data_IF_360676137804
#
_entry.id   IF_360676137804
#
_cell.length_a   1.000
_cell.length_b   1.000
_cell.length_c   1.000
_cell.angle_alpha   90.00
_cell.angle_beta   90.00
_cell.angle_gamma   90.00
#
_symmetry.space_group_name_H-M   'P 1'
#
loop_
_entity.id
_entity.type
_entity.pdbx_description
1 polymer ?
#
# COMPACT_ATOMS: atom_id res chain seq x y z
N UNK A 1 -9.41 0.85 -16.65
CA UNK A 1 -8.96 -0.97 -17.40
C UNK A 1 -8.95 -2.12 -16.07
N UNK A 2 -9.09 -3.16 -16.08
CA UNK A 2 -8.91 -4.50 -15.43
C UNK A 2 -7.57 -4.65 -15.31
N UNK A 3 -6.72 -5.09 -14.41
CA UNK A 3 -5.07 -5.85 -14.10
C UNK A 3 -5.21 -7.66 -14.53
N UNK A 4 -4.90 -8.23 -14.98
CA UNK A 4 -4.13 -9.51 -15.56
C UNK A 4 -4.56 -10.02 -14.26
N UNK A 5 -5.40 -11.26 -14.56
CA UNK A 5 -5.76 -12.45 -13.07
C UNK A 5 -4.89 -13.48 -13.12
N UNK A 6 -4.76 -14.13 -12.22
CA UNK A 6 -4.46 -15.50 -11.67
C UNK A 6 -2.91 -15.21 -11.39
N UNK A 7 -2.79 -13.90 -10.16
CA UNK A 7 -1.73 -14.09 -9.67
C UNK A 7 -1.78 -14.66 -7.83
N UNK A 8 -0.59 -15.18 -7.56
CA UNK A 8 -0.42 -15.86 -6.50
C UNK A 8 -0.12 -14.73 -5.66
N UNK A 9 1.07 -13.24 -5.67
CA UNK A 9 0.88 -12.65 -5.07
C UNK A 9 1.26 -11.07 -5.51
N UNK A 10 0.46 -10.01 -5.29
CA UNK A 10 0.26 -8.89 -6.22
C UNK A 10 1.39 -8.03 -4.56
N UNK A 11 2.13 -6.94 -4.91
CA UNK A 11 3.03 -6.20 -4.04
C UNK A 11 2.40 -4.91 -4.29
N UNK A 12 2.53 -3.90 -3.57
CA UNK A 12 2.08 -2.60 -3.84
C UNK A 12 3.48 -1.84 -2.68
N UNK A 13 4.64 -1.70 -3.57
CA UNK A 13 5.36 -1.01 -2.72
C UNK A 13 5.93 0.44 -2.96
N UNK A 14 5.38 1.20 -1.70
CA UNK A 14 5.27 2.84 -2.36
C UNK A 14 4.93 3.36 -3.30
N UNK A 15 3.01 2.72 -3.57
CA UNK A 15 1.91 3.01 -4.42
C UNK A 15 1.05 3.36 -4.33
N UNK A 16 0.60 3.29 -2.95
CA UNK A 16 -1.00 3.57 -2.66
C UNK A 16 -0.50 5.04 -2.03
N UNK A 17 0.67 5.53 -1.20
CA UNK A 17 0.44 6.45 -0.46
C UNK A 17 0.68 7.84 -0.90
N UNK A 18 0.89 7.85 -2.96
CA UNK A 18 1.10 8.48 -3.95
C UNK A 18 -0.43 8.90 -4.36
N UNK A 19 -1.88 8.29 -3.98
CA UNK A 19 -2.90 8.39 -4.93
C UNK A 19 -3.75 8.93 -3.77
N UNK A 20 -4.76 10.01 -3.79
CA UNK A 20 -5.92 9.92 -3.14
C UNK A 20 -6.58 8.68 -2.58
N UNK A 21 -7.27 8.74 -1.09
CA UNK A 21 -7.64 7.44 -0.72
C UNK A 21 -8.19 6.87 -1.17
N UNK A 22 -9.28 7.31 -2.33
CA UNK A 22 -10.73 6.78 -3.04
C UNK A 22 -9.96 5.85 -3.94
N UNK A 23 -8.69 6.59 -4.66
CA UNK A 23 -8.07 6.28 -6.02
C UNK A 23 -7.19 4.80 -5.15
N UNK A 24 -6.19 5.00 -4.14
CA UNK A 24 -5.82 4.01 -3.43
C UNK A 24 -6.74 2.58 -3.12
N UNK A 25 -7.80 2.87 -2.59
CA UNK A 25 -9.26 1.92 -2.49
C UNK A 25 -9.52 1.29 -3.85
N UNK A 26 -9.83 1.73 -4.38
CA UNK A 26 -9.65 0.92 -6.44
C UNK A 26 -8.52 0.30 -6.63
N UNK A 27 -7.57 0.93 -6.60
CA UNK A 27 -6.20 0.02 -6.84
C UNK A 27 -6.32 -1.21 -5.79
N UNK A 28 -6.55 -0.90 -4.79
CA UNK A 28 -6.64 -2.35 -3.91
C UNK A 28 -7.69 -2.99 -4.12
N UNK A 29 -8.90 -2.77 -4.21
CA UNK A 29 -10.20 -3.55 -5.72
C UNK A 29 -9.41 -4.05 -6.63
N UNK A 30 -8.96 -3.28 -7.57
CA UNK A 30 -8.09 -4.29 -8.86
C UNK A 30 -7.27 -5.31 -8.23
N UNK A 31 -6.39 -5.01 -7.59
CA UNK A 31 -5.35 -5.65 -7.30
C UNK A 31 -5.90 -7.62 -6.34
N UNK A 32 -7.49 -6.83 -5.64
CA UNK A 32 -8.04 -8.20 -4.92
C UNK A 32 -8.59 -9.13 -6.28
N UNK A 33 -9.28 -8.40 -7.18
CA UNK A 33 -9.99 -8.77 -8.18
C UNK A 33 -8.49 -9.79 -9.40
N UNK A 34 -7.55 -9.24 -9.21
CA UNK A 34 -6.66 -10.01 -9.78
C UNK A 34 -5.88 -11.03 -9.58
N UNK A 35 -5.53 -11.37 -7.78
CA UNK A 35 -5.46 -12.81 -7.27
C UNK A 35 -6.24 -13.85 -7.65
N UNK A 36 -5.54 -14.65 -7.55
CA UNK A 36 -5.84 -16.32 -7.27
C UNK A 36 -6.79 -16.62 -6.02
N UNK A 37 -7.33 -17.47 -6.02
CA UNK A 37 -8.13 -17.79 -4.65
C UNK A 37 -7.04 -18.54 -3.89
N UNK A 38 -7.16 -17.96 -2.49
CA UNK A 38 -5.85 -18.03 -1.55
C UNK A 38 -4.73 -17.24 -1.78
N UNK A 39 -4.62 -16.58 -2.87
CA UNK A 39 -3.62 -15.52 -3.28
C UNK A 39 -3.15 -14.27 -2.22
N UNK A 40 -2.23 -13.32 -1.92
CA UNK A 40 -1.42 -12.74 -1.13
C UNK A 40 -1.21 -11.25 -1.39
N UNK A 41 -1.53 -10.03 -0.96
CA UNK A 41 -1.16 -8.93 -1.30
C UNK A 41 -0.36 -8.27 -0.20
N UNK A 42 0.61 -7.83 -0.57
CA UNK A 42 1.88 -7.11 0.14
C UNK A 42 1.93 -5.57 0.00
N UNK A 43 1.78 -5.01 1.04
CA UNK A 43 1.96 -3.68 1.34
C UNK A 43 2.95 -3.27 1.97
N UNK A 44 3.73 -2.50 1.29
CA UNK A 44 5.02 -2.04 2.03
C UNK A 44 4.92 -0.27 1.69
N UNK A 45 4.74 0.18 2.75
CA UNK A 45 4.56 1.92 2.81
C UNK A 45 5.12 2.42 4.04
N UNK A 46 5.74 3.88 3.97
CA UNK A 46 5.54 4.30 5.16
C UNK A 46 4.56 4.90 5.92
N UNK A 47 4.29 4.16 7.11
CA UNK A 47 3.03 4.87 8.18
C UNK A 47 3.38 5.86 8.89
N UNK A 48 1.80 6.34 8.64
CA UNK A 48 1.63 7.46 9.61
C UNK A 48 1.62 6.89 11.01
N UNK A 49 3.01 7.63 11.51
CA UNK A 49 2.32 7.34 13.13
C UNK A 49 3.05 8.57 14.37
N UNK A 50 2.35 9.08 15.38
CA UNK A 50 2.70 9.70 16.03
C UNK A 50 4.56 10.01 16.19
N UNK A 51 5.57 9.14 16.25
CA UNK A 51 6.69 9.71 16.29
C UNK A 51 7.23 9.85 15.12
N UNK A 52 6.74 9.80 14.08
CA UNK A 52 7.15 9.64 13.11
C UNK A 52 6.76 11.20 12.08
N UNK A 53 5.98 11.95 12.53
CA UNK A 53 5.73 13.28 12.23
C UNK A 53 6.97 14.22 11.70
N UNK A 54 7.91 14.55 11.64
CA UNK A 54 9.45 14.86 11.59
C UNK A 54 9.18 14.04 9.93
N UNK A 55 8.88 12.96 9.67
CA UNK A 55 9.28 12.24 8.41
C UNK A 55 8.18 12.46 7.30
N UNK A 56 6.87 12.66 8.14
CA UNK A 56 5.60 13.16 7.10
C UNK A 56 6.49 14.30 6.76
N UNK A 57 6.72 15.72 7.91
CA UNK A 57 6.69 16.92 7.04
C UNK A 57 8.05 16.45 6.38
N UNK A 58 9.28 16.24 6.55
CA UNK A 58 10.37 16.08 5.29
C UNK A 58 9.47 15.45 4.12
N UNK A 59 8.68 14.54 3.66
CA UNK A 59 8.16 14.16 2.98
C UNK A 59 7.10 15.38 2.24
N UNK A 60 6.11 15.81 3.16
CA UNK A 60 5.15 16.68 2.62
C UNK A 60 6.33 18.34 2.20
N UNK A 61 7.27 18.65 2.78
CA UNK A 61 7.30 19.75 2.36
C UNK A 61 8.85 19.52 1.23
N UNK A 62 9.33 18.25 0.92
CA UNK A 62 10.04 18.11 -0.59
C UNK A 62 9.35 18.03 -1.68
N UNK A 63 7.80 17.29 -1.74
CA UNK A 63 6.88 17.26 -2.62
C UNK A 63 6.24 19.23 -2.55
N UNK A 64 5.86 19.89 -1.61
CA UNK A 64 5.59 21.21 -1.63
C UNK A 64 5.40 21.90 -3.04
N UNK A 65 6.49 21.66 -3.67
CA UNK A 65 6.53 22.35 -4.86
C UNK A 65 6.19 21.41 -6.48
N UNK A 66 5.53 20.68 -6.08
CA UNK A 66 4.45 19.57 -6.94
C UNK A 66 3.45 20.14 -6.92
N UNK A 67 2.61 20.99 -7.60
CA UNK A 67 1.47 20.85 -7.89
C UNK A 67 0.49 19.97 -8.04
N UNK A 68 0.89 18.89 -8.16
CA UNK A 68 -0.15 17.57 -8.48
C UNK A 68 -0.24 16.88 -7.51
N UNK A 69 0.90 16.96 -6.19
CA UNK A 69 0.88 16.50 -5.12
C UNK A 69 -0.01 15.86 -4.60
N UNK A 70 -0.61 14.57 -3.78
CA UNK A 70 -2.00 14.26 -3.52
C UNK A 70 -1.00 13.36 -2.45
N UNK A 71 0.14 13.09 -2.37
CA UNK A 71 0.71 11.98 -1.50
C UNK A 71 0.05 12.14 -0.58
N UNK A 72 0.22 11.03 0.83
CA UNK A 72 -0.50 10.81 2.04
C UNK A 72 -0.25 9.65 2.87
N UNK A 73 0.69 9.80 3.73
CA UNK A 73 1.01 8.78 4.67
C UNK A 73 -0.25 8.69 5.60
N UNK A 74 -0.51 7.44 5.39
CA UNK A 74 -1.69 6.82 6.55
C UNK A 74 -1.54 5.70 7.52
N UNK A 75 -2.45 5.49 8.63
CA UNK A 75 -2.38 4.54 10.13
C UNK A 75 -1.96 3.51 9.57
N UNK A 76 -1.91 2.68 9.63
CA UNK A 76 -2.05 0.98 9.67
C UNK A 76 -3.95 1.13 9.71
N UNK A 77 -4.45 1.20 10.52
CA UNK A 77 -5.98 1.26 10.39
C UNK A 77 -6.32 0.86 9.01
N UNK A 78 -6.24 1.76 8.57
CA UNK A 78 -6.50 2.30 7.27
C UNK A 78 -6.70 1.41 6.11
N UNK A 79 -5.25 0.61 6.22
CA UNK A 79 -4.93 -0.47 5.53
C UNK A 79 -5.47 -1.90 5.84
N UNK A 80 -5.48 -2.16 7.16
CA UNK A 80 -5.89 -2.85 7.40
C UNK A 80 -7.47 -3.36 7.07
N UNK A 81 -8.25 -2.31 7.49
CA UNK A 81 -9.85 -2.12 7.35
C UNK A 81 -10.31 -2.42 5.95
N UNK A 82 -9.52 -1.25 5.11
CA UNK A 82 -9.23 -1.84 3.46
C UNK A 82 -9.23 -3.09 3.07
N UNK A 83 -8.27 -3.81 3.45
CA UNK A 83 -8.24 -5.30 3.34
C UNK A 83 -9.29 -5.89 3.92
N UNK A 84 -9.78 -6.28 5.34
CA UNK A 84 -10.76 -6.84 5.95
C UNK A 84 -11.86 -6.32 5.02
N UNK A 85 -12.33 -5.27 4.62
CA UNK A 85 -13.47 -5.15 3.73
C UNK A 85 -13.20 -5.56 2.03
N UNK A 86 -12.25 -5.83 1.26
CA UNK A 86 -12.25 -6.77 0.51
C UNK A 86 -12.13 -8.31 0.81
N UNK A 87 -12.54 -9.00 2.05
CA UNK A 87 -12.18 -10.08 2.20
C UNK A 87 -11.04 -11.02 2.28
N UNK A 88 -10.22 -10.62 2.79
CA UNK A 88 -8.80 -10.98 2.97
C UNK A 88 -8.92 -11.53 4.75
N UNK A 89 -8.28 -12.28 5.14
CA UNK A 89 -8.14 -12.96 6.35
C UNK A 89 -6.86 -13.12 6.74
N UNK A 90 -6.11 -13.30 7.74
CA UNK A 90 -4.71 -13.35 8.53
C UNK A 90 -3.92 -12.16 8.37
N UNK A 91 -4.66 -10.78 8.62
CA UNK A 91 -3.73 -9.72 8.38
C UNK A 91 -2.70 -9.46 9.28
N UNK A 92 -1.73 -9.36 9.36
CA UNK A 92 -0.37 -9.06 9.73
C UNK A 92 0.24 -7.81 9.61
N UNK A 93 0.44 -7.03 10.90
CA UNK A 93 2.29 -5.79 10.31
C UNK A 93 2.83 -6.01 10.71
N UNK A 94 4.10 -6.35 9.96
CA UNK A 94 5.55 -6.82 9.76
C UNK A 94 5.97 -4.90 10.72
N UNK A 95 6.84 -4.82 11.47
CA UNK A 95 7.65 -3.34 11.65
C UNK A 95 8.45 -3.80 10.98
N UNK A 96 9.11 -3.09 10.18
CA UNK A 96 10.57 -2.31 9.68
C UNK A 96 10.72 -0.99 9.33
N UNK A 97 12.11 -0.92 8.98
CA UNK A 97 12.36 0.19 8.68
C UNK A 97 12.27 0.80 7.17
N UNK A 98 11.73 -0.38 6.16
CA UNK A 98 12.35 -0.54 4.85
C UNK A 98 13.38 -0.73 4.42
N UNK A 99 13.66 -2.09 3.59
CA UNK A 99 14.10 -2.77 2.26
C UNK A 99 13.55 -3.88 1.97
N UNK A 100 12.65 -3.96 0.89
CA UNK A 100 12.34 -4.82 0.14
C UNK A 100 12.18 -5.72 -1.25
N UNK A 101 13.51 -6.86 -1.19
CA UNK A 101 13.66 -7.69 -2.18
C UNK A 101 12.78 -8.47 -2.22
N UNK A 102 12.53 -8.80 -3.46
CA UNK A 102 11.84 -10.47 -3.48
C UNK A 102 12.76 -10.94 -5.05
N UNK A 103 12.62 -12.38 -4.68
CA UNK A 103 12.79 -13.29 -5.64
C UNK A 103 12.51 -14.81 -5.85
N UNK A 104 11.80 -15.01 -7.14
CA UNK A 104 11.44 -16.82 -7.41
C UNK A 104 11.43 -16.75 -8.54
N UNK A 105 12.67 -18.01 -8.60
CA UNK A 105 13.27 -18.51 -9.49
C UNK A 105 13.22 -20.18 -9.79
N UNK A 106 13.09 -20.76 -11.35
CA UNK A 106 14.13 -21.83 -11.66
C UNK A 106 14.93 -21.49 -12.42
#
# INVERSE_FOLDING_TARGET
EPLPRGYDVISLIRVLHDWPADVARALLRKAADALAPGGRIVICEELRTPDRLAVQLFWTYFLVGVDSCVSRLREVAWYTEALAALGFVEIAVLPGAFDVIVAERA
#
